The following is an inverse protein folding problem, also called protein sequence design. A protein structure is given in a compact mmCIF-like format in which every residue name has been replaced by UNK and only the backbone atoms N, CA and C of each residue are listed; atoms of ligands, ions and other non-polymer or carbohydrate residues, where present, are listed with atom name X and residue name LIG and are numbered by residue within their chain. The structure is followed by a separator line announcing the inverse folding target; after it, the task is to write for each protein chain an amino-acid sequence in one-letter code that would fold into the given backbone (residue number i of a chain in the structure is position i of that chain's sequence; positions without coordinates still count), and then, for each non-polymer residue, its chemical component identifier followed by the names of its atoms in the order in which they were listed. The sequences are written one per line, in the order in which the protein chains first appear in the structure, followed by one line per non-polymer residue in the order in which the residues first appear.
data_IF_435376340273
#
_entry.id   IF_435376340273
#
_cell.length_a   1.000
_cell.length_b   1.000
_cell.length_c   1.000
_cell.angle_alpha   90.00
_cell.angle_beta   90.00
_cell.angle_gamma   90.00
#
_symmetry.space_group_name_H-M   'P 1'
#
loop_
_entity.id
_entity.type
_entity.pdbx_description
1 polymer ?
#
# COMPACT_ATOMS: atom_id res chain seq x y z
N UNK A 1 -12.81 68.14 -26.09
CA UNK A 1 -11.89 67.32 -24.78
C UNK A 1 -12.50 66.68 -23.35
N UNK A 2 -12.93 65.54 -23.70
CA UNK A 2 -13.33 65.02 -22.76
C UNK A 2 -12.85 63.57 -21.93
N UNK A 3 -12.42 63.88 -20.81
CA UNK A 3 -11.36 62.44 -20.74
C UNK A 3 -11.52 60.83 -20.15
N UNK A 4 -12.10 60.42 -20.79
CA UNK A 4 -12.18 58.96 -20.57
C UNK A 4 -11.63 58.54 -19.31
N UNK A 5 -11.95 58.28 -18.43
CA UNK A 5 -11.68 57.46 -17.02
C UNK A 5 -11.83 56.60 -16.57
N UNK A 6 -11.14 55.30 -16.76
CA UNK A 6 -11.18 53.93 -16.58
C UNK A 6 -11.16 53.32 -15.00
N UNK A 7 -12.46 53.11 -14.99
CA UNK A 7 -12.54 52.51 -13.73
C UNK A 7 -11.89 50.81 -13.93
N UNK A 8 -11.17 50.82 -12.74
CA UNK A 8 -10.42 49.01 -12.42
C UNK A 8 -11.89 48.11 -11.49
N UNK A 9 -11.74 46.98 -11.65
CA UNK A 9 -12.54 46.58 -11.06
C UNK A 9 -11.79 45.85 -9.52
N UNK A 10 -13.09 46.23 -8.34
CA UNK A 10 -12.68 45.52 -7.31
C UNK A 10 -12.49 44.53 -6.69
N UNK A 11 -11.25 43.86 -6.33
CA UNK A 11 -11.19 42.55 -6.12
C UNK A 11 -12.26 41.91 -5.54
N UNK A 12 -12.51 40.29 -5.60
CA UNK A 12 -13.68 39.99 -5.55
C UNK A 12 -13.46 39.06 -4.39
N UNK A 13 -14.29 39.48 -3.24
CA UNK A 13 -13.60 38.54 -2.03
C UNK A 13 -14.47 37.18 -2.10
N UNK A 14 -13.32 36.03 -2.39
CA UNK A 14 -13.76 34.48 -2.03
C UNK A 14 -13.99 34.28 -0.52
N UNK A 15 -15.35 33.47 -0.43
CA UNK A 15 -15.69 33.14 1.12
C UNK A 15 -14.95 32.18 1.28
N UNK A 16 -13.71 32.03 2.41
CA UNK A 16 -13.55 30.98 3.36
C UNK A 16 -14.11 30.16 3.26
N UNK A 17 -13.81 28.76 2.91
CA UNK A 17 -13.91 27.68 3.11
C UNK A 17 -13.75 27.02 4.24
N UNK A 18 -14.66 27.05 5.61
CA UNK A 18 -14.88 26.88 7.39
C UNK A 18 -14.91 24.76 6.81
N UNK A 19 -13.63 23.83 6.85
CA UNK A 19 -13.29 22.89 6.68
C UNK A 19 -13.78 22.48 8.12
N UNK A 20 -15.09 21.73 8.45
CA UNK A 20 -15.41 21.56 9.51
C UNK A 20 -14.25 19.64 10.18
N UNK A 21 -13.75 19.93 11.29
CA UNK A 21 -13.17 18.77 11.64
C UNK A 21 -14.01 17.71 12.16
N UNK A 22 -13.65 16.38 12.11
CA UNK A 22 -14.47 15.16 12.04
C UNK A 22 -14.87 15.32 14.02
N UNK A 23 -16.03 14.69 13.85
CA UNK A 23 -16.35 14.33 15.38
C UNK A 23 -15.47 13.18 16.12
N UNK A 24 -15.07 13.31 17.53
CA UNK A 24 -14.43 12.26 17.91
C UNK A 24 -15.65 11.19 18.29
N UNK A 25 -15.48 9.83 17.74
CA UNK A 25 -16.14 8.84 18.51
C UNK A 25 -15.15 8.10 19.69
N UNK A 26 -15.81 7.59 20.46
CA UNK A 26 -15.21 6.92 21.70
C UNK A 26 -14.85 5.20 21.54
N UNK A 27 -14.16 4.89 21.51
CA UNK A 27 -13.80 3.21 21.60
C UNK A 27 -15.33 2.25 22.63
N UNK A 28 -15.43 0.77 22.02
CA UNK A 28 -16.10 0.25 22.73
C UNK A 28 -15.12 -1.42 22.84
N UNK A 29 -15.77 -1.19 24.29
CA UNK A 29 -15.04 -1.93 25.25
C UNK A 29 -14.93 -4.27 24.54
N UNK A 30 -13.79 -4.31 24.76
CA UNK A 30 -13.30 -5.86 24.51
C UNK A 30 -14.44 -6.44 25.02
N UNK A 31 -14.67 -7.55 24.41
CA UNK A 31 -15.17 -9.04 24.30
C UNK A 31 -14.27 -10.35 24.03
N UNK A 32 -14.29 -11.10 26.07
CA UNK A 32 -13.30 -12.37 25.48
C UNK A 32 -13.50 -12.88 24.76
N UNK A 33 -12.77 -13.80 24.29
CA UNK A 33 -12.94 -15.14 23.13
C UNK A 33 -12.44 -16.38 24.15
N UNK A 34 -12.69 -17.35 24.39
CA UNK A 34 -12.14 -18.62 24.71
C UNK A 34 -12.00 -19.67 23.35
N UNK A 35 -10.48 -20.15 23.33
CA UNK A 35 -11.02 -21.32 23.01
C UNK A 35 -9.33 -21.51 21.88
N UNK A 36 -8.30 -22.27 22.16
CA UNK A 36 -7.32 -22.45 21.51
C UNK A 36 -7.66 -24.05 21.31
N UNK A 37 -7.80 -24.84 19.76
CA UNK A 37 -7.80 -26.15 19.45
C UNK A 37 -6.49 -26.30 18.89
N UNK A 38 -5.99 -27.33 19.27
CA UNK A 38 -4.52 -28.22 19.26
C UNK A 38 -5.04 -29.02 17.87
N UNK A 39 -3.80 -28.09 16.80
CA UNK A 39 -3.95 -29.36 15.83
C UNK A 39 -2.62 -30.28 15.82
N UNK A 40 -3.18 -31.20 15.53
CA UNK A 40 -2.34 -32.78 14.99
C UNK A 40 -1.28 -32.62 14.61
N UNK A 41 -0.50 -33.70 15.07
CA UNK A 41 0.45 -34.90 14.44
C UNK A 41 0.40 -35.30 13.24
N UNK A 42 1.32 -35.17 12.38
CA UNK A 42 1.23 -35.40 11.47
C UNK A 42 2.56 -36.65 11.10
N UNK A 43 2.12 -38.14 11.42
CA UNK A 43 3.22 -39.38 10.99
C UNK A 43 3.58 -39.47 9.83
N UNK A 44 4.67 -39.64 9.42
CA UNK A 44 5.29 -40.14 8.31
C UNK A 44 5.37 -41.71 8.35
N UNK A 45 5.05 -42.59 7.13
CA UNK A 45 5.40 -43.95 7.60
C UNK A 45 5.41 -44.36 5.97
N UNK A 46 7.17 -45.49 5.59
CA UNK A 46 7.70 -45.37 4.70
C UNK A 46 6.80 -46.17 3.74
N UNK A 47 8.45 -46.15 2.60
CA UNK A 47 8.24 -47.19 1.09
C UNK A 47 8.73 -46.17 0.29
N UNK A 48 10.08 -47.16 -0.09
CA UNK A 48 10.70 -47.15 -1.46
C UNK A 48 11.53 -49.03 -1.63
N UNK A 49 11.78 -49.42 -2.39
CA UNK A 49 10.64 -49.00 -4.07
C UNK A 49 10.62 -50.74 -4.50
N UNK A 50 10.36 -50.75 -5.98
CA UNK A 50 11.82 -51.26 -6.93
C UNK A 50 11.61 -50.71 -8.34
N UNK A 51 12.49 -50.95 -8.99
CA UNK A 51 13.49 -50.54 -9.95
C UNK A 51 13.46 -50.96 -11.09
N UNK A 52 12.61 -50.28 -12.59
CA UNK A 52 13.23 -51.12 -13.41
C UNK A 52 13.96 -49.59 -14.44
N UNK A 53 14.77 -50.21 -15.57
CA UNK A 53 15.82 -49.85 -16.28
C UNK A 53 15.43 -48.61 -17.56
N UNK A 54 15.92 -47.91 -18.49
CA UNK A 54 15.81 -46.41 -18.65
C UNK A 54 15.32 -46.81 -20.03
N UNK A 55 14.40 -46.18 -21.00
CA UNK A 55 14.29 -45.82 -22.04
C UNK A 55 14.86 -44.22 -22.42
N UNK A 56 16.03 -44.42 -23.48
CA UNK A 56 16.51 -43.07 -23.90
C UNK A 56 15.49 -42.09 -25.12
N UNK A 57 15.28 -41.22 -24.11
CA UNK A 57 14.71 -39.71 -24.94
C UNK A 57 14.85 -38.72 -23.84
N UNK A 58 15.74 -37.95 -24.97
CA UNK A 58 16.96 -36.64 -25.15
C UNK A 58 15.98 -36.11 -24.38
N UNK A 59 16.45 -34.97 -23.23
CA UNK A 59 15.60 -33.59 -22.75
C UNK A 59 15.64 -32.91 -23.75
N UNK A 60 14.94 -32.21 -23.92
CA UNK A 60 14.98 -30.88 -24.95
C UNK A 60 15.37 -29.44 -23.79
N UNK A 61 16.44 -29.32 -24.25
CA UNK A 61 17.03 -27.72 -23.18
C UNK A 61 16.23 -26.98 -22.76
N UNK A 62 15.87 -27.33 -21.78
CA UNK A 62 14.81 -26.25 -21.20
C UNK A 62 16.29 -25.31 -20.50
N UNK A 63 16.25 -23.88 -21.45
CA UNK A 63 17.04 -22.97 -21.25
C UNK A 63 16.41 -22.85 -19.63
N UNK A 64 18.06 -22.43 -19.06
CA UNK A 64 17.96 -22.40 -17.85
C UNK A 64 17.46 -20.53 -17.88
N UNK A 65 16.33 -20.22 -17.10
CA UNK A 65 15.42 -19.15 -16.29
C UNK A 65 16.57 -18.60 -16.09
N UNK A 66 16.63 -17.42 -16.34
CA UNK A 66 17.51 -16.12 -15.96
C UNK A 66 17.62 -16.26 -14.36
N UNK A 67 18.23 -16.69 -13.48
CA UNK A 67 18.29 -17.09 -11.87
C UNK A 67 17.67 -15.35 -11.22
N UNK A 68 17.02 -15.22 -11.12
CA UNK A 68 16.15 -14.21 -10.62
C UNK A 68 16.97 -13.98 -9.02
N UNK A 69 17.96 -12.63 -9.51
CA UNK A 69 18.77 -12.09 -8.03
C UNK A 69 17.55 -12.44 -6.98
N UNK A 70 18.56 -12.79 -6.47
CA UNK A 70 17.46 -12.60 -4.59
C UNK A 70 16.86 -10.94 -4.17
N UNK A 71 15.57 -11.00 -3.30
CA UNK A 71 15.33 -9.91 -3.44
C UNK A 71 16.04 -8.89 -2.27
N UNK A 72 16.12 -7.79 -2.68
CA UNK A 72 16.82 -6.74 -1.71
C UNK A 72 15.82 -5.86 -1.29
N UNK A 73 16.00 -5.73 -0.02
CA UNK A 73 15.73 -4.52 0.74
C UNK A 73 16.73 -3.35 0.23
N UNK A 74 15.92 -1.94 -0.09
CA UNK A 74 16.10 -0.58 -0.31
C UNK A 74 15.82 0.38 1.17
N UNK A 75 16.57 1.44 1.05
CA UNK A 75 15.79 2.70 1.70
C UNK A 75 14.86 3.41 1.33
N UNK A 76 13.76 3.81 1.76
CA UNK A 76 12.73 5.26 1.08
C UNK A 76 13.23 5.97 1.95
N UNK A 77 12.80 7.12 1.34
CA UNK A 77 12.37 8.33 2.45
C UNK A 77 11.01 8.98 1.45
N UNK A 78 9.57 8.78 2.39
CA UNK A 78 8.61 9.21 1.51
C UNK A 78 7.94 10.51 2.74
N UNK A 79 7.18 11.12 2.21
CA UNK A 79 6.90 12.31 2.87
C UNK A 79 5.16 12.31 3.06
N UNK A 80 4.54 12.61 4.10
CA UNK A 80 3.39 12.67 4.53
C UNK A 80 2.64 14.43 4.75
N UNK A 81 2.05 14.94 4.36
CA UNK A 81 1.08 16.49 4.95
C UNK A 81 0.29 15.79 5.19
N UNK A 82 -0.22 16.10 6.86
CA UNK A 82 -1.63 16.10 7.79
C UNK A 82 -1.25 16.57 8.83
N UNK A 83 -2.52 17.50 9.27
CA UNK A 83 -3.52 18.69 9.84
C UNK A 83 -3.12 18.14 11.19
N UNK A 84 -3.09 16.60 11.81
CA UNK A 84 -2.61 16.53 13.04
C UNK A 84 -1.15 16.80 13.57
N UNK A 85 -1.38 17.52 14.25
CA UNK A 85 0.37 17.71 15.50
C UNK A 85 1.14 16.46 15.59
N UNK A 86 2.68 16.12 15.71
CA UNK A 86 3.22 14.48 16.41
C UNK A 86 2.64 14.62 17.09
N UNK A 87 2.67 15.91 18.35
CA UNK A 87 1.92 15.77 19.40
C UNK A 87 0.43 14.81 19.91
N UNK A 88 -0.34 15.38 18.82
CA UNK A 88 -1.91 14.66 18.84
C UNK A 88 -1.49 13.62 17.97
N UNK A 89 -0.65 12.87 16.68
CA UNK A 89 -0.14 11.52 16.40
C UNK A 89 0.41 10.73 17.91
N UNK A 90 1.45 10.94 18.85
CA UNK A 90 1.68 10.27 19.76
C UNK A 90 0.67 10.10 20.86
N UNK A 91 -0.05 11.20 21.07
CA UNK A 91 -1.30 10.41 21.99
C UNK A 91 -2.16 10.17 21.90
N UNK A 92 -3.09 10.50 20.46
CA UNK A 92 -4.14 10.02 19.79
C UNK A 92 -4.57 9.20 18.87
N UNK A 93 -2.69 8.52 18.14
CA UNK A 93 -3.34 7.35 17.44
C UNK A 93 -1.70 6.52 17.46
N UNK A 94 -1.91 5.89 18.58
CA UNK A 94 -1.19 5.15 19.34
C UNK A 94 -0.46 3.74 17.60
N UNK A 95 -1.24 3.54 16.64
CA UNK A 95 -0.88 2.86 15.73
C UNK A 95 -0.53 3.80 14.27
N UNK A 96 -0.19 5.28 14.49
CA UNK A 96 0.02 6.07 13.56
C UNK A 96 -0.75 6.03 12.83
N UNK A 97 -0.36 6.59 11.77
CA UNK A 97 -1.37 6.75 10.67
C UNK A 97 -2.09 5.34 10.09
N UNK A 98 -3.44 5.90 9.74
CA UNK A 98 -4.69 4.91 9.69
C UNK A 98 -5.00 5.03 8.19
N UNK A 99 -5.60 4.39 7.54
CA UNK A 99 -6.57 4.89 6.52
C UNK A 99 -7.93 4.88 7.29
N UNK A 100 -8.92 5.93 6.48
CA UNK A 100 -10.16 5.60 6.88
C UNK A 100 -11.09 4.67 7.16
N UNK A 101 -11.05 3.25 6.14
CA UNK A 101 -11.54 1.93 6.71
C UNK A 101 -10.11 1.51 6.96
N UNK A 102 -9.87 1.22 7.67
CA UNK A 102 -8.78 0.27 7.82
C UNK A 102 -8.70 -0.93 7.63
N UNK A 103 -7.95 -2.08 7.23
CA UNK A 103 -7.87 -3.05 7.12
C UNK A 103 -6.74 -4.04 7.62
N UNK A 104 -5.95 -2.94 8.52
CA UNK A 104 -4.92 -4.22 9.15
C UNK A 104 -3.89 -4.66 8.35
N UNK A 105 -3.31 -5.21 8.61
CA UNK A 105 -2.23 -6.38 8.30
C UNK A 105 -2.94 -7.38 7.31
N UNK A 106 -3.30 -8.08 8.03
CA UNK A 106 -4.32 -9.52 7.32
C UNK A 106 -5.05 -8.80 6.10
N UNK A 107 -5.91 -8.21 6.22
CA UNK A 107 -6.97 -7.67 5.19
C UNK A 107 -5.31 -6.85 4.10
N UNK A 108 -4.84 -6.22 4.68
CA UNK A 108 -3.45 -5.58 3.15
C UNK A 108 -2.96 -7.28 2.75
N UNK A 109 -2.28 -7.97 3.44
CA UNK A 109 -1.97 -8.95 2.72
C UNK A 109 -3.56 -10.04 1.89
N UNK A 110 -4.50 -9.68 2.29
CA UNK A 110 -5.29 -10.95 1.32
C UNK A 110 -6.28 -9.64 0.20
N UNK A 111 -6.12 -8.51 0.45
CA UNK A 111 -5.87 -7.79 -0.82
C UNK A 111 -4.89 -7.71 -2.00
N UNK A 112 -3.21 -7.83 -1.62
CA UNK A 112 -2.57 -8.16 -2.24
C UNK A 112 -2.27 -9.74 -2.82
N UNK A 113 -3.36 -10.37 -1.71
CA UNK A 113 -3.01 -11.82 -2.53
C UNK A 113 -3.80 -12.24 -4.23
N UNK A 114 -5.21 -10.88 -4.15
CA UNK A 114 -5.89 -10.90 -5.08
C UNK A 114 -5.45 -10.45 -6.37
N UNK A 115 -4.07 -10.18 -6.10
CA UNK A 115 -3.27 -9.89 -7.85
C UNK A 115 -2.48 -11.34 -8.01
N UNK A 116 -2.14 -11.81 -6.85
CA UNK A 116 -1.68 -13.36 -6.69
C UNK A 116 -2.53 -14.40 -7.56
N UNK A 117 -3.64 -13.81 -7.76
CA UNK A 117 -4.67 -14.82 -7.98
C UNK A 117 -5.51 -15.58 -6.70
N UNK A 118 -5.74 -15.21 -5.76
CA UNK A 118 -6.51 -15.46 -5.22
C UNK A 118 -8.14 -14.94 -5.20
N UNK A 119 -8.91 -15.60 -5.16
CA UNK A 119 -10.57 -15.05 -5.65
C UNK A 119 -11.21 -14.77 -3.77
N UNK A 120 -10.46 -15.11 -3.00
CA UNK A 120 -10.78 -14.95 -1.41
C UNK A 120 -10.95 -13.41 -1.44
N UNK A 121 -12.18 -12.73 -0.36
CA UNK A 121 -11.56 -11.50 -0.39
C UNK A 121 -12.80 -11.21 1.02
N UNK A 122 -12.97 -12.27 1.65
CA UNK A 122 -13.24 -12.38 3.07
C UNK A 122 -12.28 -11.67 3.95
N UNK A 123 -12.72 -10.86 4.64
CA UNK A 123 -12.57 -9.90 5.28
C UNK A 123 -12.45 -8.69 5.12
N UNK A 124 -12.02 -8.49 3.93
CA UNK A 124 -12.05 -7.14 3.10
C UNK A 124 -13.52 -6.43 3.07
N UNK A 125 -13.68 -4.85 3.78
CA UNK A 125 -14.63 -4.15 3.42
C UNK A 125 -15.59 -4.61 2.12
N UNK A 126 -17.10 -4.25 1.91
CA UNK A 126 -18.21 -4.99 0.80
C UNK A 126 -17.48 -4.00 -0.56
N UNK A 127 -17.14 -2.48 0.12
CA UNK A 127 -16.65 -1.72 -1.48
C UNK A 127 -15.65 -2.18 -1.67
N UNK A 128 -14.73 -2.83 -1.47
CA UNK A 128 -13.02 -3.22 -1.50
C UNK A 128 -13.38 -4.54 -2.36
N UNK A 129 -14.45 -5.16 -2.13
CA UNK A 129 -14.80 -6.41 -2.41
C UNK A 129 -15.45 -6.62 -3.49
N UNK A 130 -16.33 -5.36 -3.76
CA UNK A 130 -17.41 -5.23 -5.17
C UNK A 130 -16.55 -4.74 -6.54
N UNK A 131 -15.58 -3.51 -5.58
CA UNK A 131 -15.04 -3.14 -6.76
C UNK A 131 -13.63 -3.89 -6.86
N UNK A 132 -12.99 -4.92 -6.58
CA UNK A 132 -12.16 -6.05 -6.73
C UNK A 132 -13.10 -7.46 -7.37
N UNK A 133 -14.33 -7.55 -7.49
CA UNK A 133 -15.11 -8.36 -8.04
C UNK A 133 -15.28 -7.77 -9.64
N UNK A 134 -15.31 -6.52 -9.94
CA UNK A 134 -15.02 -6.23 -11.58
C UNK A 134 -13.96 -6.31 -12.38
N UNK A 135 -13.10 -6.99 -11.64
CA UNK A 135 -11.69 -6.87 -12.48
C UNK A 135 -11.16 -8.33 -12.61
N UNK A 136 -11.59 -8.49 -14.00
CA UNK A 136 -11.96 -9.94 -14.47
C UNK A 136 -10.35 -10.75 -13.86
N UNK A 137 -9.14 -10.36 -14.58
CA UNK A 137 -7.96 -10.18 -14.28
C UNK A 137 -6.96 -9.20 -13.57
N UNK A 138 -7.17 -8.97 -12.16
CA UNK A 138 -6.78 -7.78 -11.16
C UNK A 138 -5.56 -7.83 -11.57
N UNK A 139 -4.66 -6.65 -11.72
CA UNK A 139 -3.31 -6.09 -11.91
C UNK A 139 -3.15 -4.97 -10.81
N UNK A 140 -2.24 -4.95 -10.71
CA UNK A 140 -1.52 -3.34 -9.94
C UNK A 140 -1.65 -2.02 -10.02
N UNK A 141 -2.18 -1.80 -11.54
CA UNK A 141 -2.35 -0.95 -12.72
C UNK A 141 -3.94 -0.57 -11.93
N UNK A 142 -4.79 -1.41 -11.72
CA UNK A 142 -6.48 -1.15 -11.47
C UNK A 142 -6.48 -0.76 -9.76
N UNK A 143 -5.55 -1.63 -9.00
CA UNK A 143 -5.39 -0.68 -7.90
C UNK A 143 -5.01 0.38 -7.73
N UNK A 144 -3.94 0.92 -8.75
CA UNK A 144 -3.64 2.53 -8.99
C UNK A 144 -4.64 3.34 -9.44
N UNK A 145 -5.20 2.77 -10.56
CA UNK A 145 -6.48 3.79 -10.48
C UNK A 145 -7.21 3.56 -9.42
N UNK A 146 -7.73 2.71 -8.91
CA UNK A 146 -9.02 2.77 -7.95
C UNK A 146 -8.35 3.87 -7.40
N UNK A 147 -7.42 3.80 -7.10
CA UNK A 147 -6.21 4.48 -5.36
C UNK A 147 -6.69 5.94 -5.93
N UNK A 148 -6.38 6.14 -7.42
CA UNK A 148 -6.29 7.55 -7.95
C UNK A 148 -7.43 8.53 -7.99
N UNK A 149 -8.96 7.44 -8.12
CA UNK A 149 -9.92 8.01 -8.68
C UNK A 149 -11.02 8.18 -7.31
N UNK A 150 -10.62 7.30 -6.15
CA UNK A 150 -11.38 6.78 -4.84
C UNK A 150 -11.09 8.56 -4.33
N UNK A 151 -11.96 9.27 -3.54
CA UNK A 151 -12.39 10.26 -3.03
C UNK A 151 -12.95 10.78 -1.85
N UNK A 152 -13.48 9.75 -1.54
CA UNK A 152 -14.80 10.17 -0.62
C UNK A 152 -13.78 9.30 0.86
N UNK A 153 -14.40 9.34 1.80
CA UNK A 153 -13.84 8.56 3.21
C UNK A 153 -14.07 7.08 3.14
N UNK A 154 -14.37 6.62 2.21
CA UNK A 154 -14.04 4.98 2.46
C UNK A 154 -12.59 4.21 2.35
N UNK A 155 -11.67 4.82 1.62
CA UNK A 155 -10.31 4.86 1.80
C UNK A 155 -9.63 3.63 2.36
N UNK A 156 -8.97 2.83 2.05
CA UNK A 156 -8.61 1.81 2.86
C UNK A 156 -6.92 1.68 2.63
N UNK A 157 -6.16 3.04 2.60
CA UNK A 157 -4.62 3.31 2.39
C UNK A 157 -4.29 4.44 2.71
N UNK A 158 -3.15 4.56 3.24
CA UNK A 158 -2.60 5.66 3.60
C UNK A 158 -1.67 6.12 2.34
N UNK A 159 -1.88 7.55 1.94
CA UNK A 159 -1.46 8.38 0.86
C UNK A 159 -0.45 8.92 1.06
N UNK A 160 1.49 8.80 0.12
CA UNK A 160 2.57 9.43 1.12
C UNK A 160 2.87 9.38 -0.17
N UNK A 161 4.18 10.47 -0.22
CA UNK A 161 4.64 11.21 -1.48
C UNK A 161 6.24 11.00 -1.66
N UNK A 162 7.00 10.73 -2.69
CA UNK A 162 8.47 10.60 -2.19
C UNK A 162 9.10 12.19 -2.65
N UNK A 163 8.42 13.29 -2.50
CA UNK A 163 9.04 14.59 -2.29
C UNK A 163 8.15 14.91 -1.19
N UNK A 164 8.63 16.40 -1.10
CA UNK A 164 8.26 17.19 -0.06
C UNK A 164 7.14 17.77 -0.53
N UNK A 165 6.70 18.03 -1.74
CA UNK A 165 5.57 18.75 -1.96
C UNK A 165 4.51 17.67 -1.47
N UNK A 166 4.44 16.58 -1.23
CA UNK A 166 3.43 15.83 -0.55
C UNK A 166 2.35 15.46 -1.37
N UNK A 167 2.21 15.54 -3.05
CA UNK A 167 1.17 15.61 -3.76
C UNK A 167 0.53 17.26 -3.59
N UNK A 168 1.35 17.94 -3.54
CA UNK A 168 0.40 19.38 -3.33
C UNK A 168 0.15 19.86 -1.99
N UNK A 169 0.28 19.39 -0.88
CA UNK A 169 -0.54 19.15 0.75
C UNK A 169 0.64 19.73 1.46
N UNK A 170 2.01 20.03 1.08
CA UNK A 170 2.88 20.65 1.84
C UNK A 170 2.46 22.47 2.64
N UNK A 171 1.96 22.97 1.89
CA UNK A 171 1.81 24.13 1.79
C UNK A 171 0.61 24.14 3.57
N UNK A 172 1.56 24.87 4.36
CA UNK A 172 0.87 25.04 5.48
C UNK A 172 0.12 24.40 6.44
N UNK A 173 0.19 22.40 6.26
CA UNK A 173 0.21 21.82 7.20
C UNK A 173 1.46 21.04 7.79
N UNK A 174 1.54 20.47 8.68
CA UNK A 174 2.70 19.62 9.26
C UNK A 174 2.77 18.88 8.25
N UNK A 175 4.66 18.59 8.05
CA UNK A 175 4.99 17.26 7.25
C UNK A 175 5.89 16.76 7.80
N UNK A 176 5.47 15.24 7.66
CA UNK A 176 6.22 14.35 7.68
C UNK A 176 6.96 13.30 7.40
N UNK A 177 8.17 13.16 7.76
CA UNK A 177 9.17 12.15 6.70
C UNK A 177 9.11 10.77 7.37
N UNK A 178 8.83 10.05 6.54
CA UNK A 178 8.60 8.18 6.94
C UNK A 178 9.89 7.46 6.81
N UNK A 179 10.82 6.89 7.16
CA UNK A 179 11.92 6.34 6.89
C UNK A 179 12.24 4.52 7.08
N UNK A 180 11.75 4.26 5.68
CA UNK A 180 11.57 2.53 5.86
C UNK A 180 12.67 1.68 5.27
N UNK A 181 12.56 0.46 4.82
CA UNK A 181 13.26 -0.30 4.17
C UNK A 181 12.36 -1.33 3.62
N UNK A 182 12.43 -1.22 2.08
CA UNK A 182 11.29 -2.15 1.52
C UNK A 182 12.15 -2.75 0.47
N UNK A 183 11.13 -4.21 0.34
CA UNK A 183 11.32 -5.13 -1.16
C UNK A 183 10.24 -4.56 -1.85
N UNK A 184 10.86 -4.65 -3.12
CA UNK A 184 10.08 -4.08 -4.06
C UNK A 184 10.13 -5.06 -4.87
N UNK A 185 8.40 -5.19 -5.45
CA UNK A 185 8.05 -6.31 -6.65
C UNK A 185 7.20 -6.16 -7.51
N UNK A 186 7.19 -6.15 -8.80
CA UNK A 186 6.16 -6.65 -9.61
C UNK A 186 5.51 -7.70 -9.57
N UNK A 187 4.28 -7.75 -10.16
CA UNK A 187 3.31 -9.08 -10.31
C UNK A 187 3.86 -9.59 -11.40
N UNK A 188 4.48 -10.96 -11.87
CA UNK A 188 4.53 -11.19 -13.27
C UNK A 188 3.82 -12.92 -12.98
N UNK A 189 2.69 -12.98 -13.86
CA UNK A 189 2.28 -14.83 -14.14
C UNK A 189 1.76 -14.93 -12.52
N UNK A 190 0.97 -14.41 -11.74
CA UNK A 190 0.95 -14.52 -10.37
C UNK A 190 1.94 -14.74 -9.36
N UNK A 191 3.13 -14.02 -9.62
CA UNK A 191 3.72 -14.44 -8.75
C UNK A 191 4.72 -13.51 -8.61
N UNK A 192 5.34 -12.96 -6.97
CA UNK A 192 6.35 -12.09 -6.66
C UNK A 192 7.34 -12.03 -7.82
N UNK A 193 7.51 -11.07 -8.21
CA UNK A 193 9.18 -11.20 -8.90
C UNK A 193 9.83 -9.98 -8.92
N UNK A 194 11.02 -9.86 -8.01
CA UNK A 194 12.03 -8.96 -7.54
C UNK A 194 12.31 -7.71 -8.35
N UNK A 195 11.83 -6.36 -7.78
CA UNK A 195 12.47 -5.48 -8.53
C UNK A 195 14.13 -4.84 -7.60
N UNK A 196 14.92 -5.56 -7.52
CA UNK A 196 16.21 -4.94 -6.98
C UNK A 196 16.90 -3.50 -7.04
N UNK A 197 16.59 -3.28 -8.19
CA UNK A 197 16.56 -1.45 -8.40
C UNK A 197 15.10 -0.76 -8.96
N UNK A 198 14.36 -1.29 -8.35
CA UNK A 198 13.02 -0.72 -8.12
C UNK A 198 12.41 -0.57 -9.55
N UNK A 199 10.93 -0.02 -9.25
CA UNK A 199 10.01 0.35 -10.67
C UNK A 199 10.62 1.53 -11.63
N UNK A 200 11.11 1.20 -12.93
CA UNK A 200 11.47 1.98 -14.10
C UNK A 200 10.55 2.72 -15.25
N UNK A 201 9.19 2.19 -14.68
CA UNK A 201 8.31 2.74 -15.88
C UNK A 201 7.37 3.17 -14.71
N UNK A 202 6.61 4.90 -15.31
CA UNK A 202 5.54 5.30 -14.71
C UNK A 202 3.88 4.44 -14.63
N UNK A 203 4.21 3.42 -15.69
CA UNK A 203 2.90 3.09 -16.00
C UNK A 203 2.73 2.02 -15.39
N UNK A 204 4.10 1.19 -14.83
CA UNK A 204 3.97 -0.41 -13.70
C UNK A 204 4.01 0.12 -12.44
N UNK A 205 3.23 -0.45 -11.48
CA UNK A 205 3.40 -0.09 -10.19
C UNK A 205 4.19 -1.27 -9.81
N UNK A 206 4.23 -0.93 -8.75
CA UNK A 206 5.00 -2.04 -7.85
C UNK A 206 4.49 -2.25 -6.14
N UNK A 207 4.87 -3.24 -5.67
CA UNK A 207 4.07 -3.51 -4.38
C UNK A 207 5.70 -3.55 -3.14
N UNK A 208 5.66 -2.64 -2.05
CA UNK A 208 6.47 -2.79 -1.56
C UNK A 208 5.93 -3.64 -0.37
N UNK A 209 7.06 -4.23 0.21
CA UNK A 209 6.92 -5.52 1.35
C UNK A 209 8.31 -4.65 2.26
N UNK A 210 7.66 -4.77 3.66
CA UNK A 210 8.80 -4.68 4.65
C UNK A 210 9.61 -5.93 4.69
N UNK A 211 8.98 -7.25 4.20
CA UNK A 211 9.67 -8.42 4.11
C UNK A 211 9.88 -9.08 3.05
N UNK A 212 10.74 -10.06 2.74
CA UNK A 212 10.92 -10.58 1.39
C UNK A 212 9.33 -11.39 1.16
N UNK A 213 8.63 -12.04 1.39
CA UNK A 213 7.54 -12.19 1.10
C UNK A 213 5.72 -11.83 1.83
N UNK A 214 4.83 -11.84 1.31
CA UNK A 214 3.81 -10.87 2.01
C UNK A 214 3.16 -11.71 2.77
N UNK A 215 3.59 -12.73 3.07
CA UNK A 215 2.70 -13.40 4.59
C UNK A 215 3.30 -13.11 5.74
N UNK A 216 4.54 -12.73 5.35
CA UNK A 216 5.75 -12.14 6.56
C UNK A 216 5.89 -10.90 6.51
N UNK A 217 5.12 -10.34 5.82
CA UNK A 217 5.09 -8.20 5.93
C UNK A 217 4.06 -8.26 6.28
N UNK A 218 4.61 -7.19 7.63
CA UNK A 218 3.60 -6.15 8.39
C UNK A 218 3.41 -4.64 7.75
N UNK A 219 3.99 -4.40 6.84
CA UNK A 219 3.68 -3.11 6.20
C UNK A 219 3.87 -3.20 4.88
N UNK A 220 2.56 -3.27 4.03
CA UNK A 220 2.21 -3.72 2.44
C UNK A 220 1.97 -2.12 2.14
N UNK A 221 2.48 -2.04 0.59
CA UNK A 221 2.17 -0.36 0.26
C UNK A 221 2.34 -0.60 -1.76
N UNK A 222 1.65 -0.32 -2.00
CA UNK A 222 1.53 -0.10 -3.46
C UNK A 222 2.81 1.46 -4.10
N UNK A 223 3.71 1.46 -4.79
CA UNK A 223 4.33 2.43 -5.54
C UNK A 223 4.38 2.39 -6.60
N UNK A 224 3.31 3.48 -7.31
CA UNK A 224 2.41 4.08 -8.29
C UNK A 224 2.86 4.82 -8.68
N UNK A 225 2.20 5.72 -9.68
CA UNK A 225 2.01 6.87 -10.44
C UNK A 225 3.69 7.25 -10.93
N UNK A 226 3.99 8.97 -11.89
CA UNK A 226 4.99 9.32 -11.97
C UNK A 226 6.41 8.88 -11.26
N UNK A 227 7.63 8.56 -11.68
CA UNK A 227 8.84 8.34 -11.32
C UNK A 227 9.26 9.14 -10.49
N UNK A 228 9.17 10.11 -10.63
CA UNK A 228 9.75 11.37 -9.79
C UNK A 228 8.94 12.44 -8.95
N UNK A 229 7.32 11.51 -9.31
CA UNK A 229 5.86 12.02 -8.54
C UNK A 229 5.10 11.04 -7.57
N UNK A 230 6.00 10.32 -7.59
CA UNK A 230 5.21 8.89 -7.31
C UNK A 230 4.73 8.83 -5.96
N UNK A 231 3.40 8.54 -5.88
CA UNK A 231 2.65 8.47 -4.88
C UNK A 231 3.42 6.80 -4.12
N UNK A 232 3.23 6.70 -2.93
CA UNK A 232 3.27 5.03 -2.33
C UNK A 232 1.67 5.13 -0.82
N UNK A 233 0.96 4.51 -1.35
CA UNK A 233 -0.15 3.79 -0.49
C UNK A 233 0.38 2.91 -0.07
N UNK A 234 -0.01 3.42 1.35
CA UNK A 234 -0.20 2.22 2.17
C UNK A 234 -1.42 1.51 2.48
N UNK A 235 -1.21 0.19 2.67
CA UNK A 235 -2.46 -0.77 2.78
C UNK A 235 -2.41 -1.33 4.00
N UNK A 236 -1.31 -0.54 4.79
CA UNK A 236 -1.76 -1.22 6.19
C UNK A 236 -1.54 0.57 6.97
N UNK A 237 -1.68 0.00 8.25
CA UNK A 237 -0.95 1.37 9.11
C UNK A 237 0.45 1.98 8.82
N UNK A 238 1.22 3.34 9.31
CA UNK A 238 2.22 3.44 9.40
C UNK A 238 2.47 3.95 10.48
N UNK A 239 3.49 3.06 11.25
CA UNK A 239 3.69 2.90 12.44
C UNK A 239 4.75 4.11 12.83
N UNK A 240 3.96 4.88 14.03
CA UNK A 240 4.85 6.07 14.60
C UNK A 240 6.79 5.91 14.60
N UNK A 241 6.91 4.58 14.79
CA UNK A 241 8.19 4.47 15.45
C UNK A 241 8.90 4.53 13.52
N UNK A 242 8.41 5.06 12.38
CA UNK A 242 9.20 4.87 11.19
C UNK A 242 9.14 6.48 10.78
N UNK A 243 8.04 6.97 11.36
CA UNK A 243 7.47 8.27 10.95
C UNK A 243 8.43 9.64 12.15
N UNK A 244 9.01 11.32 11.68
CA UNK A 244 9.54 11.57 12.05
C UNK A 244 8.69 12.93 12.21
N UNK A 245 8.70 14.45 12.40
CA UNK A 245 8.38 15.69 11.89
C UNK A 245 9.74 15.97 11.05
N UNK A 246 8.98 17.00 9.66
CA UNK A 246 9.95 16.96 8.69
C UNK A 246 9.82 18.98 8.71
N UNK A 247 10.89 19.47 9.06
CA UNK A 247 11.24 20.85 8.90
C UNK A 247 12.13 21.23 7.27
N UNK A 248 11.37 21.65 6.65
CA UNK A 248 11.99 22.20 5.29
C UNK A 248 13.36 23.20 5.56
#
# INVERSE_FOLDING_TARGET
MFKKETQRPAPVKQPASTSQAPPVQTTPTAASGPGLVEMGKYRYAGGVPPRHTPSSGMPSAREPSAASEPPQARDYTLYRADTRTYEQMQTGFPEGFTAWTPIGVSGAQQLANVFLGSKDTSGLPRHVSDKVGEWPNPKLADLSTYIKYTKDKSTVWVSTAINTEAGGQSSGAPLYKISARFYEFEIQNRQLVPLPNGRTSNLKPSLLLDAPMLEASTIVALNHGPLRDAEVSFLTPIPLSIVEPYHP
#
